data_IF_535775335013
#
_entry.id   IF_535775335013
#
_cell.length_a   1.000
_cell.length_b   1.000
_cell.length_c   1.000
_cell.angle_alpha   90.00
_cell.angle_beta   90.00
_cell.angle_gamma   90.00
#
_symmetry.space_group_name_H-M   'P 1'
#
loop_
_entity.id
_entity.type
_entity.pdbx_description
1 polymer ?
#
# COMPACT_ATOMS: atom_id res chain seq x y z
N UNK A 1 9.07 22.78 -30.54
CA UNK A 1 8.37 22.56 -29.19
C UNK A 1 7.38 21.50 -29.32
N UNK A 2 7.60 20.64 -28.37
CA UNK A 2 7.13 19.26 -28.21
C UNK A 2 6.06 19.31 -27.15
N UNK A 3 4.59 19.30 -27.56
CA UNK A 3 3.49 19.14 -26.90
C UNK A 3 3.28 18.59 -25.83
N UNK A 4 2.79 19.20 -24.88
CA UNK A 4 2.48 17.73 -23.71
C UNK A 4 1.59 16.69 -24.22
N UNK A 5 1.83 15.35 -23.35
CA UNK A 5 0.81 14.75 -23.84
C UNK A 5 -0.58 14.41 -23.38
N UNK A 6 -1.58 14.36 -24.05
CA UNK A 6 -2.84 14.91 -23.91
C UNK A 6 -3.32 14.65 -22.74
N UNK A 7 -2.69 13.11 -21.99
CA UNK A 7 -3.20 13.45 -20.85
C UNK A 7 -2.92 14.08 -19.46
N UNK A 8 -1.96 14.93 -19.28
CA UNK A 8 -1.39 15.66 -18.86
C UNK A 8 -2.75 17.18 -18.53
N UNK A 9 -3.75 17.93 -19.65
CA UNK A 9 -4.29 18.22 -20.14
C UNK A 9 -5.58 17.84 -19.58
N UNK A 10 -5.86 16.56 -19.64
CA UNK A 10 -7.33 15.87 -19.01
C UNK A 10 -7.07 16.36 -17.22
N UNK A 11 -6.10 15.94 -16.65
CA UNK A 11 -6.19 15.97 -15.59
C UNK A 11 -5.99 17.03 -14.88
N UNK A 12 -5.41 18.35 -15.67
CA UNK A 12 -5.30 20.17 -15.29
C UNK A 12 -6.87 20.36 -15.32
N UNK A 13 -7.22 19.87 -16.47
CA UNK A 13 -8.92 20.16 -16.38
C UNK A 13 -9.77 19.49 -15.35
N UNK A 14 -9.22 18.49 -15.32
CA UNK A 14 -10.60 17.93 -14.28
C UNK A 14 -9.99 18.14 -12.80
N UNK A 15 -8.94 18.86 -12.56
CA UNK A 15 -8.50 19.49 -11.38
C UNK A 15 -8.64 20.80 -11.26
N UNK A 16 -8.95 21.79 -12.68
CA UNK A 16 -9.04 23.28 -12.34
C UNK A 16 -11.05 23.27 -12.32
N UNK A 17 -11.53 22.33 -12.61
CA UNK A 17 -13.49 22.51 -12.72
C UNK A 17 -13.85 22.08 -11.02
N UNK A 18 -13.06 21.53 -10.43
CA UNK A 18 -13.05 20.87 -9.44
C UNK A 18 -13.11 21.61 -7.94
N UNK A 19 -12.43 22.97 -8.37
CA UNK A 19 -11.97 24.21 -8.05
C UNK A 19 -12.56 25.13 -6.75
N UNK A 20 -14.29 25.08 -6.89
CA UNK A 20 -14.88 26.04 -6.24
C UNK A 20 -15.66 25.52 -4.82
N UNK A 21 -15.02 24.03 -4.76
CA UNK A 21 -15.41 23.39 -3.31
C UNK A 21 -15.13 23.23 -2.17
N UNK A 22 -13.45 22.88 -2.40
CA UNK A 22 -12.74 23.44 -1.04
C UNK A 22 -12.14 24.27 -0.07
N UNK A 23 -12.52 23.82 1.37
CA UNK A 23 -12.58 25.06 2.29
C UNK A 23 -10.89 25.54 2.21
N UNK A 24 -10.68 26.78 2.42
CA UNK A 24 -9.50 27.63 1.24
C UNK A 24 -8.08 27.90 2.63
N UNK A 25 -7.99 26.44 3.11
CA UNK A 25 -7.24 26.31 3.88
C UNK A 25 -6.31 25.19 4.43
N UNK A 26 -6.45 24.45 2.69
CA UNK A 26 -5.14 23.22 2.70
C UNK A 26 -5.32 22.92 1.26
N UNK A 27 -3.83 23.41 0.46
CA UNK A 27 -3.56 23.34 -0.92
C UNK A 27 -3.51 21.95 -0.61
N UNK A 28 -3.95 21.14 -0.61
CA UNK A 28 -3.79 19.51 -0.75
C UNK A 28 -3.18 19.18 -2.18
N UNK A 29 -3.20 19.69 -3.42
CA UNK A 29 -2.46 19.69 -4.33
C UNK A 29 -1.01 20.36 -3.91
N UNK A 30 -0.57 21.12 -3.36
CA UNK A 30 0.74 21.75 -2.64
C UNK A 30 1.28 21.14 -1.72
N UNK A 31 0.15 20.51 -0.54
CA UNK A 31 0.99 18.96 0.29
C UNK A 31 1.20 17.78 -0.21
N UNK A 32 0.33 17.08 -1.65
CA UNK A 32 0.76 16.18 -1.99
C UNK A 32 2.26 16.62 -3.12
N UNK A 33 2.11 17.88 -3.62
CA UNK A 33 3.49 18.26 -4.15
C UNK A 33 4.53 18.25 -3.22
N UNK A 34 4.05 18.92 -2.28
CA UNK A 34 5.31 18.79 -1.35
C UNK A 34 5.56 17.44 -0.58
N UNK A 35 4.70 16.58 -0.40
CA UNK A 35 5.28 15.01 -0.14
C UNK A 35 5.44 14.24 -1.38
N UNK A 36 5.49 14.93 -2.71
CA UNK A 36 5.84 13.86 -4.14
C UNK A 36 7.37 14.00 -4.71
N UNK A 37 7.33 15.55 -4.59
CA UNK A 37 8.66 16.39 -4.65
C UNK A 37 9.77 17.12 -4.01
N UNK A 38 9.18 16.82 -2.79
CA UNK A 38 10.35 16.91 -1.93
C UNK A 38 11.23 15.50 -1.68
N UNK A 39 10.92 14.26 -1.88
CA UNK A 39 11.17 13.44 -1.42
C UNK A 39 12.13 12.37 -1.77
N UNK A 40 12.64 12.81 -3.34
CA UNK A 40 14.13 12.86 -4.01
C UNK A 40 15.37 13.85 -3.12
N UNK A 41 14.65 15.32 -3.09
CA UNK A 41 15.95 16.52 -3.00
C UNK A 41 15.90 15.90 -1.10
N UNK A 42 14.87 15.32 -0.40
CA UNK A 42 15.39 14.79 1.11
C UNK A 42 16.16 13.46 1.03
N UNK A 43 15.71 12.76 -0.23
CA UNK A 43 17.06 11.50 -0.20
C UNK A 43 17.91 12.22 0.01
N UNK A 44 18.52 12.65 -0.87
CA UNK A 44 19.73 13.28 -1.80
C UNK A 44 20.43 14.11 -0.57
N UNK A 45 19.66 14.92 0.01
CA UNK A 45 20.17 15.70 1.07
C UNK A 45 20.38 15.15 2.35
N UNK A 46 19.79 14.25 3.02
CA UNK A 46 20.09 12.73 3.89
C UNK A 46 21.52 11.87 3.64
N UNK A 47 21.48 11.78 2.19
CA UNK A 47 22.72 11.38 2.39
C UNK A 47 24.03 11.74 2.01
N UNK A 48 23.99 13.03 1.63
CA UNK A 48 25.22 14.25 1.78
C UNK A 48 25.26 14.47 3.31
N UNK A 49 23.88 14.81 4.38
CA UNK A 49 24.35 15.18 5.85
C UNK A 49 24.90 13.56 6.45
N UNK A 50 24.62 12.48 6.26
CA UNK A 50 25.12 11.16 6.38
C UNK A 50 26.77 11.51 6.28
N UNK A 51 26.95 12.24 5.23
CA UNK A 51 28.24 11.76 4.59
C UNK A 51 28.89 10.52 3.78
N UNK A 52 27.56 10.07 3.20
CA UNK A 52 27.53 8.55 2.53
C UNK A 52 27.47 7.37 3.53
N UNK A 53 27.80 7.59 4.81
CA UNK A 53 27.35 6.92 5.71
C UNK A 53 25.75 6.44 6.22
N UNK A 54 25.87 4.85 6.05
CA UNK A 54 24.52 4.05 5.76
C UNK A 54 24.13 4.25 6.99
N UNK A 55 24.75 3.94 8.18
CA UNK A 55 23.75 3.87 9.75
C UNK A 55 23.27 4.83 10.07
N UNK A 56 24.69 5.93 9.74
CA UNK A 56 23.76 7.54 9.49
C UNK A 56 22.62 7.99 9.15
N UNK A 57 22.87 7.25 7.63
CA UNK A 57 21.22 7.62 6.92
C UNK A 57 20.25 6.84 7.68
N UNK A 58 20.22 5.73 7.99
CA UNK A 58 19.43 5.13 8.64
C UNK A 58 18.37 6.10 10.00
N UNK A 59 19.77 5.83 10.44
CA UNK A 59 19.58 7.10 11.68
C UNK A 59 18.40 8.39 11.25
N UNK A 60 19.24 9.19 9.81
CA UNK A 60 18.10 10.27 9.73
C UNK A 60 16.93 9.94 9.78
N UNK A 61 16.89 8.60 8.83
CA UNK A 61 15.35 8.33 8.56
C UNK A 61 14.68 8.06 9.57
N UNK A 62 15.11 7.14 10.80
CA UNK A 62 14.45 6.90 11.92
C UNK A 62 14.18 8.40 12.89
N UNK A 63 14.79 9.28 13.07
CA UNK A 63 14.69 10.79 13.55
C UNK A 63 13.54 11.56 12.46
N UNK A 64 13.96 11.37 10.92
CA UNK A 64 11.91 11.86 10.35
C UNK A 64 10.79 11.54 10.47
N UNK A 65 11.05 10.44 10.54
CA UNK A 65 9.87 9.54 10.92
C UNK A 65 9.53 9.45 12.37
N UNK A 66 10.03 9.87 13.32
CA UNK A 66 9.59 9.81 14.98
C UNK A 66 9.30 11.51 14.85
N UNK A 67 9.32 12.56 14.28
CA UNK A 67 8.54 13.23 13.91
C UNK A 67 7.43 13.58 13.29
N UNK A 68 6.60 12.40 12.76
CA UNK A 68 5.55 11.74 12.12
C UNK A 68 4.62 11.17 13.05
N UNK A 69 3.49 11.60 13.00
CA UNK A 69 2.64 10.92 13.92
C UNK A 69 2.20 9.20 13.28
N UNK A 70 2.94 8.72 12.59
CA UNK A 70 2.96 7.54 12.03
C UNK A 70 4.33 7.16 11.87
N UNK A 71 4.92 6.08 12.57
CA UNK A 71 6.11 5.43 12.87
C UNK A 71 6.27 4.19 11.65
N UNK A 72 6.52 4.63 10.44
CA UNK A 72 6.75 4.18 9.22
C UNK A 72 8.43 3.54 8.82
N UNK A 73 9.81 3.25 9.49
CA UNK A 73 11.01 3.90 9.45
C UNK A 73 11.13 2.50 8.32
N UNK A 74 10.98 1.18 8.27
CA UNK A 74 11.28 0.49 7.25
C UNK A 74 10.67 0.63 5.85
N UNK A 75 9.56 1.24 5.64
CA UNK A 75 8.75 1.61 4.20
C UNK A 75 9.31 3.07 4.10
N UNK A 76 9.76 4.13 4.79
CA UNK A 76 10.31 5.30 4.62
C UNK A 76 11.79 4.94 4.30
N UNK A 77 11.94 4.31 4.57
CA UNK A 77 13.82 3.67 4.64
C UNK A 77 14.13 2.91 2.88
N UNK A 78 13.27 2.13 3.01
CA UNK A 78 13.33 1.26 1.42
C UNK A 78 12.45 2.50 0.14
N UNK A 79 11.63 3.79 0.45
CA UNK A 79 11.59 4.47 -0.43
C UNK A 79 12.27 5.36 -0.67
N UNK A 80 13.10 5.43 0.86
CA UNK A 80 14.29 6.47 0.20
C UNK A 80 15.41 5.62 -0.27
N UNK A 81 15.85 4.35 -0.56
CA UNK A 81 16.78 3.68 -0.99
C UNK A 81 16.41 3.44 -2.29
N UNK A 82 15.27 3.24 -3.15
CA UNK A 82 14.70 3.15 -4.18
C UNK A 82 14.69 4.65 -4.93
N UNK A 83 14.70 6.17 -4.44
CA UNK A 83 14.89 6.95 -4.98
C UNK A 83 16.43 7.34 -5.03
N UNK A 84 17.06 7.47 -4.01
CA UNK A 84 18.47 7.37 -4.30
C UNK A 84 19.43 6.40 -5.37
N UNK A 85 18.56 4.80 -5.73
CA UNK A 85 18.85 4.67 -6.88
C UNK A 85 18.72 5.22 -7.91
N UNK A 86 17.64 5.62 -8.48
CA UNK A 86 16.82 6.42 -9.12
C UNK A 86 17.74 7.54 -9.51
N UNK A 87 18.21 8.64 -8.56
CA UNK A 87 19.55 9.79 -8.27
C UNK A 87 20.48 9.06 -9.31
N UNK A 88 20.98 7.97 -8.72
CA UNK A 88 22.45 7.12 -9.17
C UNK A 88 22.13 6.92 -10.38
N UNK A 89 21.17 6.24 -11.46
CA UNK A 89 20.61 6.01 -12.80
C UNK A 89 20.86 7.11 -13.47
N UNK A 90 19.92 8.42 -13.11
CA UNK A 90 19.64 9.53 -13.81
C UNK A 90 20.79 10.66 -13.61
N UNK A 91 21.83 10.80 -12.48
CA UNK A 91 23.10 11.33 -12.35
C UNK A 91 24.64 10.80 -12.73
N UNK A 92 24.57 9.54 -13.03
CA UNK A 92 25.76 8.46 -13.15
C UNK A 92 26.55 8.39 -12.00
N UNK A 93 25.93 8.51 -10.83
CA UNK A 93 26.60 8.01 -9.52
C UNK A 93 26.47 6.71 -9.33
N UNK A 94 27.26 6.23 -9.21
CA UNK A 94 27.14 4.70 -9.04
C UNK A 94 26.92 4.31 -7.28
N UNK A 95 27.68 5.29 -6.36
CA UNK A 95 28.37 5.36 -5.07
C UNK A 95 26.55 5.58 -4.75
N UNK A 96 25.65 6.42 -5.29
CA UNK A 96 24.29 6.40 -5.09
C UNK A 96 23.44 5.33 -5.03
N UNK A 97 23.78 4.28 -5.93
CA UNK A 97 23.31 3.03 -6.00
C UNK A 97 23.61 2.07 -5.15
N UNK A 98 24.95 1.98 -5.16
CA UNK A 98 25.20 1.21 -3.94
C UNK A 98 24.99 1.82 -2.56
N UNK A 99 24.43 3.42 -2.17
CA UNK A 99 24.49 2.96 -0.78
C UNK A 99 22.79 3.06 -0.57
N UNK A 100 21.94 2.59 -1.51
CA UNK A 100 20.69 2.56 -1.83
C UNK A 100 20.28 0.67 -1.69
N UNK A 101 21.11 0.19 -2.43
CA UNK A 101 21.35 -1.05 -2.17
C UNK A 101 21.64 -1.46 -0.67
N UNK A 102 23.15 -0.32 0.15
CA UNK A 102 23.30 -1.01 1.37
C UNK A 102 22.01 -0.68 2.38
N UNK A 103 21.20 0.76 2.48
CA UNK A 103 20.43 1.38 2.98
C UNK A 103 19.55 0.29 3.11
N UNK A 104 18.45 -0.30 1.83
CA UNK A 104 18.00 -0.98 2.25
C UNK A 104 18.01 -2.41 2.83
N UNK A 105 19.10 -3.05 2.25
CA UNK A 105 19.92 -4.43 3.17
C UNK A 105 19.49 -3.87 4.44
N UNK A 106 20.03 -3.26 4.84
CA UNK A 106 20.57 -3.04 6.36
C UNK A 106 18.48 -2.79 6.79
N UNK A 107 17.81 -2.34 6.18
CA UNK A 107 16.46 -1.68 7.13
C UNK A 107 15.79 -3.32 6.54
N UNK A 108 16.18 -3.88 6.28
CA UNK A 108 15.39 -5.34 5.77
C UNK A 108 16.20 -6.12 6.97
N UNK A 109 17.33 -6.39 6.72
CA UNK A 109 17.56 -7.07 7.81
C UNK A 109 17.36 -6.69 9.38
N UNK A 110 17.15 -5.19 9.62
CA UNK A 110 17.33 -4.74 11.02
C UNK A 110 15.24 -4.92 11.07
N UNK A 111 14.82 -4.79 10.38
CA UNK A 111 13.56 -4.84 10.64
C UNK A 111 12.10 -5.72 10.73
N UNK A 112 12.93 -6.77 9.47
CA UNK A 112 12.18 -8.05 9.36
C UNK A 112 12.36 -9.19 10.56
N UNK A 113 11.49 -9.91 11.28
CA UNK A 113 11.23 -10.77 12.13
C UNK A 113 12.25 -11.91 11.49
N UNK A 114 12.70 -12.88 12.36
CA UNK A 114 13.15 -14.83 11.80
C UNK A 114 12.12 -15.02 11.00
N UNK A 115 10.85 -15.33 11.44
CA UNK A 115 10.08 -15.60 10.63
C UNK A 115 9.51 -14.89 9.82
N UNK A 116 9.82 -13.77 9.02
CA UNK A 116 9.32 -13.49 7.99
C UNK A 116 8.22 -12.59 7.91
N UNK A 117 7.62 -11.75 9.02
CA UNK A 117 6.99 -11.11 9.52
C UNK A 117 7.89 -9.76 10.04
N UNK A 118 6.89 -8.62 10.08
CA UNK A 118 6.91 -7.25 10.46
C UNK A 118 6.41 -6.46 11.32
N UNK A 119 7.53 -5.94 12.31
CA UNK A 119 6.98 -5.06 13.52
C UNK A 119 6.20 -4.14 12.64
N UNK A 120 4.79 -3.20 13.40
CA UNK A 120 4.45 -2.09 12.85
C UNK A 120 3.89 -1.68 14.40
N UNK A 121 3.90 -0.02 13.80
CA UNK A 121 2.85 0.60 14.88
C UNK A 121 1.64 1.22 14.99
N UNK A 122 1.40 -0.04 15.80
CA UNK A 122 -0.51 -0.15 15.90
C UNK A 122 -0.63 1.12 16.76
N UNK A 123 -2.16 1.60 16.02
CA UNK A 123 -2.61 2.81 16.46
C UNK A 123 -3.64 3.04 17.36
N UNK A 124 -4.58 1.57 17.86
CA UNK A 124 -5.05 1.43 18.49
C UNK A 124 -4.83 2.13 19.66
N UNK A 125 -5.96 2.87 19.92
CA UNK A 125 -5.70 4.24 21.41
C UNK A 125 -6.13 3.75 22.45
N UNK A 126 -6.44 2.28 22.60
CA UNK A 126 -6.70 0.98 23.80
C UNK A 126 -5.40 0.86 24.13
N UNK A 127 -4.36 0.85 23.16
CA UNK A 127 -2.83 0.39 23.50
C UNK A 127 -2.04 1.04 24.17
N UNK A 128 -1.06 0.64 24.99
CA UNK A 128 -0.26 1.45 26.05
C UNK A 128 1.27 1.71 25.28
N UNK A 129 1.94 2.76 25.14
CA UNK A 129 2.63 2.83 23.99
C UNK A 129 3.90 2.30 23.95
N UNK A 130 4.47 0.80 24.78
CA UNK A 130 5.30 -0.16 25.01
C UNK A 130 4.77 -1.50 24.28
N UNK A 131 3.24 -1.24 23.92
CA UNK A 131 2.07 -2.60 23.17
C UNK A 131 1.81 -2.17 21.77
N UNK A 132 2.67 -0.86 20.90
CA UNK A 132 2.33 -0.27 19.92
C UNK A 132 2.93 -0.88 18.97
N UNK A 133 4.63 -1.10 19.19
CA UNK A 133 5.22 -2.12 17.87
C UNK A 133 5.09 -3.30 18.23
N UNK A 134 4.18 -4.15 17.37
CA UNK A 134 3.85 -5.48 17.44
C UNK A 134 3.38 -6.17 16.43
N UNK A 135 3.81 -7.40 15.70
CA UNK A 135 3.83 -8.31 14.92
C UNK A 135 2.55 -8.25 13.84
N UNK A 136 1.43 -7.29 13.28
CA UNK A 136 0.08 -7.55 12.58
C UNK A 136 -0.45 -7.67 11.39
N UNK A 137 -1.33 -8.03 10.98
CA UNK A 137 -1.19 -8.85 9.61
C UNK A 137 -1.03 -7.82 8.39
N UNK A 138 -1.57 -6.28 9.10
CA UNK A 138 -1.08 -5.38 7.98
C UNK A 138 -0.09 -4.75 8.08
N UNK A 139 0.67 -4.77 8.84
CA UNK A 139 1.86 -4.07 8.81
C UNK A 139 2.87 -5.16 8.47
N UNK A 140 2.52 -6.63 8.07
CA UNK A 140 3.57 -7.43 7.34
C UNK A 140 3.07 -7.51 5.84
N UNK A 141 2.01 -7.17 5.60
CA UNK A 141 1.31 -6.50 4.10
C UNK A 141 1.87 -5.39 3.77
N UNK A 142 2.21 -4.18 4.61
CA UNK A 142 2.46 -2.92 3.93
C UNK A 142 4.09 -2.86 3.80
N UNK A 143 4.85 -3.83 4.80
CA UNK A 143 6.19 -3.66 4.52
C UNK A 143 6.56 -4.87 3.87
N UNK A 144 6.34 -5.77 3.59
CA UNK A 144 6.14 -6.47 2.76
C UNK A 144 6.20 -6.46 1.12
N UNK A 145 4.97 -5.29 0.44
CA UNK A 145 4.86 -4.86 -0.17
C UNK A 145 5.96 -4.04 -1.09
N UNK A 146 6.13 -2.95 0.25
CA UNK A 146 7.54 -2.56 -0.14
C UNK A 146 8.87 -3.01 -0.01
N UNK A 147 9.19 -4.12 0.45
CA UNK A 147 10.35 -5.09 0.36
C UNK A 147 10.55 -5.40 -1.11
N UNK A 148 8.80 -5.99 -1.48
CA UNK A 148 9.26 -6.80 -2.65
C UNK A 148 9.23 -5.95 -4.12
N UNK A 149 8.30 -4.27 -3.86
CA UNK A 149 9.17 -3.40 -4.96
C UNK A 149 10.37 -2.93 -4.77
N UNK A 150 11.11 -2.45 -3.35
CA UNK A 150 12.35 -2.52 -3.65
C UNK A 150 13.83 -3.22 -4.03
N UNK A 151 12.92 -4.67 -3.95
CA UNK A 151 13.65 -5.92 -4.50
C UNK A 151 13.30 -5.87 -6.26
N UNK A 152 12.32 -5.12 -6.67
CA UNK A 152 12.20 -4.93 -8.04
C UNK A 152 13.19 -3.93 -8.74
N UNK A 153 13.23 -3.19 -8.04
CA UNK A 153 13.77 -1.48 -8.50
C UNK A 153 14.65 -1.63 -8.42
N UNK A 154 15.54 -2.17 -7.31
CA UNK A 154 16.84 -2.30 -6.84
C UNK A 154 17.73 -3.68 -7.32
N UNK A 155 16.56 -4.31 -7.80
CA UNK A 155 17.33 -5.98 -8.26
C UNK A 155 18.61 -5.66 -8.59
N UNK A 156 19.32 -5.28 -10.01
CA UNK A 156 20.80 -5.51 -10.16
C UNK A 156 21.45 -4.45 -9.74
N UNK A 157 21.23 -3.41 -8.82
CA UNK A 157 22.33 -2.77 -7.69
C UNK A 157 22.30 -3.65 -6.26
N UNK A 158 21.21 -4.45 -6.30
CA UNK A 158 21.23 -5.23 -4.62
C UNK A 158 22.80 -6.70 -5.07
N UNK A 159 23.22 -6.83 -6.27
CA UNK A 159 23.61 -7.94 -6.68
C UNK A 159 23.30 -9.66 -6.01
N UNK A 160 24.11 -10.45 -6.86
CA UNK A 160 22.87 -11.89 -6.61
C UNK A 160 23.54 -12.25 -5.24
N UNK A 161 23.91 -12.03 -4.35
CA UNK A 161 24.03 -12.39 -3.44
C UNK A 161 22.92 -12.26 -2.40
N UNK A 162 22.79 -10.72 -1.95
CA UNK A 162 21.85 -9.76 -1.78
C UNK A 162 20.26 -10.30 -1.87
N UNK A 163 20.25 -10.77 -3.19
CA UNK A 163 19.23 -10.76 -4.35
C UNK A 163 18.16 -12.55 -3.68
N UNK A 164 19.64 -13.13 -3.74
CA UNK A 164 19.19 -14.43 -3.31
C UNK A 164 19.02 -14.37 -1.70
N UNK A 165 19.42 -13.46 -0.90
CA UNK A 165 19.18 -13.57 0.81
C UNK A 165 17.59 -12.72 0.65
N UNK A 166 17.00 -11.97 0.06
CA UNK A 166 15.91 -11.38 -0.05
C UNK A 166 14.88 -11.98 -0.30
N UNK A 167 15.28 -13.03 -1.48
CA UNK A 167 14.29 -13.90 -2.03
C UNK A 167 14.07 -14.99 -0.95
N UNK A 168 14.74 -15.47 -0.19
CA UNK A 168 14.92 -16.25 1.16
C UNK A 168 14.21 -15.73 2.58
N UNK A 169 14.35 -14.84 2.05
CA UNK A 169 13.27 -13.71 3.43
C UNK A 169 11.78 -13.83 2.67
N UNK A 170 11.58 -13.22 1.43
CA UNK A 170 10.31 -13.46 1.12
C UNK A 170 9.91 -14.54 1.11
N UNK A 171 10.60 -15.78 0.73
CA UNK A 171 9.58 -17.04 1.30
C UNK A 171 9.83 -17.39 2.85
N UNK A 172 10.21 -16.75 3.60
CA UNK A 172 9.40 -16.88 5.24
C UNK A 172 8.44 -16.19 5.09
N UNK A 173 8.38 -14.75 4.82
CA UNK A 173 7.39 -13.93 4.40
C UNK A 173 5.74 -14.48 3.90
N UNK A 174 6.42 -14.83 2.40
CA UNK A 174 4.99 -16.05 1.66
C UNK A 174 4.73 -17.17 2.93
N UNK A 175 5.86 -17.89 3.16
CA UNK A 175 5.29 -19.21 4.26
C UNK A 175 4.13 -18.64 5.56
N UNK A 176 4.92 -17.21 5.95
CA UNK A 176 3.87 -16.50 7.05
C UNK A 176 2.81 -16.67 6.61
N UNK A 177 2.20 -16.04 5.72
CA UNK A 177 1.19 -15.59 4.77
C UNK A 177 0.22 -16.58 4.83
N UNK A 178 0.93 -17.62 3.86
CA UNK A 178 0.18 -19.39 3.07
C UNK A 178 -0.66 -19.71 4.35
N UNK A 179 0.37 -19.88 5.95
CA UNK A 179 0.26 -20.65 7.21
C UNK A 179 -0.66 -19.78 8.24
N UNK A 180 -0.93 -18.46 7.63
CA UNK A 180 -1.75 -17.96 8.46
C UNK A 180 -3.39 -17.93 8.51
N UNK A 181 -3.67 -18.94 9.25
CA UNK A 181 -5.19 -19.42 9.31
C UNK A 181 -6.10 -18.02 10.09
N UNK A 182 -5.85 -17.43 10.49
CA UNK A 182 -5.93 -16.00 11.27
C UNK A 182 -6.32 -15.00 9.90
N UNK A 183 -6.05 -15.05 8.79
CA UNK A 183 -6.72 -14.27 7.68
C UNK A 183 -8.02 -14.04 7.21
N UNK A 184 -8.63 -15.26 7.76
CA UNK A 184 -10.08 -15.21 7.61
C UNK A 184 -10.83 -14.81 8.82
N UNK A 185 -10.02 -13.61 9.63
CA UNK A 185 -10.70 -13.19 10.57
C UNK A 185 -10.46 -11.60 10.95
N UNK A 186 -9.43 -11.17 9.78
CA UNK A 186 -8.74 -9.81 9.64
C UNK A 186 -9.97 -9.18 8.75
N UNK A 187 -9.65 -7.60 9.16
CA UNK A 187 -10.58 -6.85 7.66
C UNK A 187 -10.36 -7.06 6.61
N UNK A 188 -11.00 -7.17 5.46
CA UNK A 188 -11.32 -7.81 4.25
C UNK A 188 -10.11 -6.84 3.95
N UNK A 189 -9.75 -5.34 3.57
CA UNK A 189 -8.91 -4.99 2.55
C UNK A 189 -7.46 -5.51 3.72
N UNK A 190 -7.04 -5.66 4.51
CA UNK A 190 -5.74 -6.02 4.81
C UNK A 190 -5.37 -7.67 4.69
N UNK A 191 -6.66 -8.14 4.74
CA UNK A 191 -6.64 -10.21 4.08
C UNK A 191 -6.35 -9.81 2.30
N UNK A 192 -7.23 -9.43 1.74
CA UNK A 192 -7.20 -9.08 0.42
C UNK A 192 -5.26 -8.42 -0.30
N UNK A 193 -5.18 -7.96 0.76
CA UNK A 193 -3.30 -7.35 0.53
C UNK A 193 -2.56 -8.26 0.74
N UNK A 194 -2.66 -9.02 1.57
CA UNK A 194 -1.97 -10.22 1.84
C UNK A 194 -2.38 -10.90 0.57
N UNK A 195 -3.43 -11.24 0.36
CA UNK A 195 -3.16 -12.27 -1.04
C UNK A 195 -2.62 -12.02 -1.87
N UNK A 196 -3.04 -10.95 -1.92
CA UNK A 196 -2.22 -9.98 -3.81
C UNK A 196 -0.81 -9.81 -3.30
N UNK A 197 0.10 -9.75 -2.12
CA UNK A 197 1.42 -10.01 -1.32
C UNK A 197 1.85 -11.53 -1.59
N UNK A 198 0.72 -12.26 -1.35
CA UNK A 198 1.54 -13.63 -1.59
C UNK A 198 1.36 -14.26 -3.07
N UNK A 199 0.77 -13.60 -3.99
CA UNK A 199 0.39 -13.86 -5.29
C UNK A 199 1.86 -13.66 -5.56
N UNK A 200 2.32 -12.07 -5.58
CA UNK A 200 3.44 -11.51 -6.48
C UNK A 200 4.95 -12.20 -5.36
N UNK A 201 5.05 -12.43 -4.25
CA UNK A 201 6.10 -13.45 -3.67
C UNK A 201 6.03 -15.06 -4.61
N UNK A 202 5.11 -15.44 -4.83
CA UNK A 202 4.98 -16.83 -5.39
C UNK A 202 5.27 -16.53 -7.09
N UNK A 203 5.14 -15.05 -7.74
CA UNK A 203 6.00 -14.99 -8.93
C UNK A 203 6.63 -14.94 -8.84
N UNK A 204 7.47 -13.86 -8.28
CA UNK A 204 8.79 -13.23 -7.93
C UNK A 204 9.90 -14.74 -7.41
N UNK A 205 9.20 -15.97 -6.68
CA UNK A 205 10.01 -17.12 -6.82
C UNK A 205 9.84 -18.10 -7.48
N UNK A 206 8.78 -17.66 -8.54
CA UNK A 206 8.42 -18.71 -9.03
C UNK A 206 7.85 -19.96 -8.70
N UNK A 207 7.01 -20.00 -7.70
CA UNK A 207 6.38 -20.59 -6.53
C UNK A 207 4.98 -20.85 -7.11
N UNK A 208 4.44 -22.02 -8.32
CA UNK A 208 2.83 -21.53 -8.41
C UNK A 208 1.61 -22.20 -7.37
N UNK A 209 2.36 -22.69 -5.96
CA UNK A 209 1.91 -23.34 -4.74
C UNK A 209 1.46 -22.24 -4.03
N UNK A 210 2.03 -21.16 -4.18
CA UNK A 210 1.85 -19.86 -3.19
C UNK A 210 0.95 -18.83 -4.09
N UNK A 211 0.37 -18.83 -5.37
CA UNK A 211 -0.54 -18.11 -6.10
C UNK A 211 -1.41 -18.76 -6.32
N UNK A 212 -1.61 -20.11 -6.29
CA UNK A 212 -3.07 -21.11 -6.05
C UNK A 212 -3.63 -20.47 -4.68
N UNK A 213 -2.83 -20.78 -3.55
CA UNK A 213 -3.25 -20.64 -2.24
C UNK A 213 -3.84 -19.01 -2.19
N UNK A 214 -3.08 -17.91 -2.58
CA UNK A 214 -3.64 -16.63 -2.47
C UNK A 214 -4.91 -16.68 -3.34
N UNK A 215 -5.27 -17.11 -4.34
CA UNK A 215 -6.17 -17.10 -5.25
C UNK A 215 -7.38 -17.88 -4.14
N UNK A 216 -7.24 -18.86 -3.69
CA UNK A 216 -8.31 -19.91 -2.96
C UNK A 216 -8.60 -19.47 -1.96
N UNK A 217 -7.40 -18.35 -0.91
CA UNK A 217 -8.30 -17.49 -0.12
C UNK A 217 -8.89 -16.05 -0.24
N UNK A 218 -8.12 -15.63 -1.08
CA UNK A 218 -9.24 -14.69 -1.77
C UNK A 218 -10.54 -14.81 -2.06
N UNK A 219 -10.72 -15.56 -2.77
CA UNK A 219 -12.17 -16.39 -3.34
C UNK A 219 -13.18 -16.69 -1.89
N UNK A 220 -12.36 -17.53 -1.11
CA UNK A 220 -12.96 -17.35 0.32
C UNK A 220 -13.15 -16.29 0.73
N UNK A 221 -12.63 -15.10 0.70
CA UNK A 221 -12.86 -13.80 1.19
C UNK A 221 -14.01 -13.19 0.89
N UNK A 222 -13.78 -13.25 -0.42
CA UNK A 222 -15.10 -12.83 -1.55
C UNK A 222 -15.92 -13.26 -0.76
N UNK A 223 -16.62 -14.48 -0.96
CA UNK A 223 -17.77 -15.78 -0.75
C UNK A 223 -18.25 -14.90 0.70
N UNK A 224 -17.37 -14.88 1.63
CA UNK A 224 -17.78 -14.09 2.80
C UNK A 224 -17.62 -12.76 3.54
N UNK A 225 -17.48 -11.94 2.89
CA UNK A 225 -17.17 -10.38 3.03
C UNK A 225 -18.13 -9.45 1.94
N UNK A 226 -17.97 -10.30 0.54
CA UNK A 226 -18.84 -9.58 -0.45
C UNK A 226 -20.15 -10.06 -0.50
N UNK A 227 -21.43 -8.78 -0.08
CA UNK A 227 -22.34 -8.43 -0.55
C UNK A 227 -22.51 -9.32 -1.92
N UNK A 228 -22.59 -9.91 -2.65
CA UNK A 228 -22.80 -10.06 -3.97
C UNK A 228 -24.37 -9.18 -4.45
N UNK A 229 -25.53 -9.56 -3.56
CA UNK A 229 -26.42 -8.75 -4.41
C UNK A 229 -26.41 -7.26 -4.34
N UNK A 230 -25.62 -6.34 -3.99
CA UNK A 230 -25.07 -5.01 -3.24
C UNK A 230 -23.75 -4.68 -3.82
N UNK A 231 -22.92 -5.65 -3.93
CA UNK A 231 -21.51 -5.10 -4.33
C UNK A 231 -20.71 -4.68 -3.38
N UNK A 232 -20.58 -4.86 -2.25
CA UNK A 232 -20.34 -4.14 -1.24
C UNK A 232 -19.71 -5.02 -0.62
N UNK A 233 -18.01 -4.27 0.57
CA UNK A 233 -17.21 -4.92 1.76
C UNK A 233 -18.39 -5.05 2.65
N UNK A 234 -18.40 -6.20 3.63
CA UNK A 234 -19.43 -5.97 4.55
C UNK A 234 -18.11 -5.79 5.30
N UNK A 235 -18.50 -4.38 6.15
CA UNK A 235 -17.28 -4.29 7.63
C UNK A 235 -17.80 -5.16 8.78
N UNK A 236 -16.82 -4.81 9.43
CA UNK A 236 -16.88 -5.09 10.94
C UNK A 236 -18.33 -5.13 11.27
N UNK A 237 -19.06 -5.71 12.20
CA UNK A 237 -20.76 -6.07 12.67
C UNK A 237 -21.51 -5.15 11.57
N UNK A 238 -21.21 -5.47 9.91
CA UNK A 238 -22.18 -4.96 9.10
C UNK A 238 -21.95 -3.18 8.71
N UNK A 239 -21.35 -2.75 9.35
CA UNK A 239 -20.95 -1.14 8.92
C UNK A 239 -20.50 -1.19 7.53
N UNK A 240 -20.48 0.06 7.25
CA UNK A 240 -20.00 0.49 6.08
C UNK A 240 -19.44 1.80 5.89
N UNK A 241 -17.88 1.95 5.79
CA UNK A 241 -17.21 2.70 5.24
C UNK A 241 -16.53 2.75 4.11
N UNK A 242 -16.90 4.13 3.40
CA UNK A 242 -16.29 4.77 2.35
C UNK A 242 -15.08 4.53 2.22
N UNK A 243 -13.73 4.70 3.15
CA UNK A 243 -12.35 4.66 3.37
C UNK A 243 -12.18 2.88 3.05
N UNK A 244 -12.91 2.42 4.14
CA UNK A 244 -12.66 1.10 3.21
C UNK A 244 -12.96 0.31 2.35
N UNK A 245 -14.40 1.00 1.77
CA UNK A 245 -14.32 0.26 -0.33
C UNK A 245 -13.70 0.67 -0.60
N UNK A 246 -13.20 2.45 -0.65
CA UNK A 246 -11.82 2.94 -1.69
C UNK A 246 -10.58 1.87 -1.53
N UNK A 247 -9.80 2.00 -0.15
CA UNK A 247 -8.88 1.20 -0.01
C UNK A 247 -9.02 -0.39 -0.48
N UNK A 248 -10.37 -1.26 -0.30
CA UNK A 248 -10.31 -2.21 -0.38
C UNK A 248 -10.47 -2.85 -2.14
N UNK A 249 -11.15 -1.30 -2.83
CA UNK A 249 -11.23 -1.15 -4.51
C UNK A 249 -9.69 -1.14 -4.71
N UNK A 250 -8.91 -0.32 -3.98
CA UNK A 250 -7.23 -0.65 -4.95
C UNK A 250 -6.78 -1.42 -4.86
N UNK A 251 -7.03 -2.38 -3.67
CA UNK A 251 -5.84 -3.73 -3.33
C UNK A 251 -7.05 -4.69 -4.29
N UNK A 252 -8.10 -5.15 -4.25
CA UNK A 252 -8.51 -6.23 -5.07
C UNK A 252 -8.08 -5.70 -6.60
N UNK A 253 -8.11 -4.74 -7.52
CA UNK A 253 -7.80 -3.94 -8.58
C UNK A 253 -6.49 -4.21 -9.07
N UNK A 254 -5.55 -4.38 -8.11
CA UNK A 254 -4.13 -4.71 -7.91
C UNK A 254 -3.77 -6.04 -8.01
N UNK A 255 -4.78 -6.76 -7.26
CA UNK A 255 -4.45 -8.12 -7.19
C UNK A 255 -5.30 -8.54 -8.76
N UNK A 256 -6.35 -8.58 -9.20
CA UNK A 256 -7.05 -8.83 -10.04
C UNK A 256 -5.85 -8.35 -10.97
N UNK A 257 -5.68 -6.71 -11.34
CA UNK A 257 -4.31 -7.63 -12.66
C UNK A 257 -3.53 -8.09 -12.83
N UNK A 258 -2.91 -8.31 -11.56
CA UNK A 258 -1.60 -9.13 -11.28
C UNK A 258 -1.71 -10.33 -11.60
N UNK A 259 -3.11 -10.83 -11.32
CA UNK A 259 -3.34 -12.07 -11.48
C UNK A 259 -3.86 -12.68 -12.37
N UNK A 260 -4.76 -12.07 -13.15
CA UNK A 260 -5.80 -12.15 -14.39
C UNK A 260 -6.87 -13.05 -13.91
N UNK A 261 -7.03 -13.24 -13.08
CA UNK A 261 -7.91 -13.90 -12.04
C UNK A 261 -9.85 -13.08 -12.45
N UNK A 262 -10.77 -13.64 -13.32
CA UNK A 262 -11.79 -13.70 -14.16
C UNK A 262 -12.92 -13.16 -12.34
N UNK A 263 -12.84 -13.76 -11.35
CA UNK A 263 -13.48 -13.63 -10.57
C UNK A 263 -13.58 -12.19 -9.40
N UNK A 264 -11.82 -12.36 -9.02
CA UNK A 264 -11.43 -10.91 -8.65
C UNK A 264 -11.79 -10.08 -10.11
N UNK A 265 -11.70 -9.65 -10.84
CA UNK A 265 -12.04 -9.22 -11.63
C UNK A 265 -13.61 -8.45 -11.76
N UNK A 266 -14.55 -9.50 -11.66
CA UNK A 266 -15.69 -9.33 -11.67
C UNK A 266 -16.37 -8.89 -10.52
N UNK A 267 -15.36 -8.82 -9.33
CA UNK A 267 -16.08 -8.47 -8.17
C UNK A 267 -15.44 -6.85 -8.05
N UNK A 268 -14.22 -6.75 -8.64
CA UNK A 268 -13.58 -5.03 -8.87
C UNK A 268 -14.50 -4.27 -9.63
N UNK A 269 -15.54 -5.15 -10.63
CA UNK A 269 -16.21 -4.89 -11.72
C UNK A 269 -17.17 -3.83 -10.71
N UNK A 270 -18.18 -4.86 -10.09
CA UNK A 270 -19.58 -4.73 -8.88
C UNK A 270 -18.91 -3.69 -7.83
N UNK A 271 -17.89 -3.43 -7.58
CA UNK A 271 -17.70 -2.36 -6.46
C UNK A 271 -17.50 -1.41 -7.30
N UNK A 272 -16.83 -1.17 -8.81
CA UNK A 272 -17.08 0.45 -9.10
C UNK A 272 -18.45 0.69 -9.36
N UNK A 273 -18.95 -0.27 -10.24
CA UNK A 273 -20.93 0.22 -10.64
C UNK A 273 -21.50 0.54 -9.37
N UNK A 274 -21.32 -0.07 -8.23
CA UNK A 274 -22.06 0.41 -6.86
C UNK A 274 -21.35 1.57 -6.41
N UNK A 275 -19.76 1.98 -6.65
CA UNK A 275 -19.04 3.22 -5.99
C UNK A 275 -19.51 4.08 -6.72
N UNK A 276 -19.75 4.21 -7.69
CA UNK A 276 -20.49 5.10 -9.07
C UNK A 276 -22.15 5.42 -8.03
N UNK A 277 -22.57 4.29 -7.96
CA UNK A 277 -24.06 5.13 -7.20
C UNK A 277 -23.82 5.50 -5.93
N UNK A 278 -22.84 5.43 -5.17
CA UNK A 278 -23.22 6.17 -3.64
C UNK A 278 -22.07 6.57 -3.24
N UNK A 279 -21.14 6.94 -4.64
CA UNK A 279 -20.05 8.62 -4.53
C UNK A 279 -20.65 9.38 -4.49
N UNK A 280 -20.54 10.51 -3.60
CA UNK A 280 -21.20 12.18 -3.78
C UNK A 280 -19.57 12.73 -5.30
N UNK A 281 -20.03 13.66 -5.21
CA UNK A 281 -19.43 14.61 -6.09
C UNK A 281 -17.71 14.61 -6.05
N UNK A 282 -17.19 14.42 -4.44
CA UNK A 282 -16.55 14.81 -3.72
C UNK A 282 -16.07 13.40 -3.48
N UNK A 283 -16.24 12.00 -4.37
CA UNK A 283 -16.33 10.17 -3.59
C UNK A 283 -15.94 10.55 -2.02
N UNK A 284 -16.78 11.06 -1.52
CA UNK A 284 -17.03 10.77 0.31
C UNK A 284 -18.40 9.99 -0.27
N UNK A 285 -18.01 8.63 0.14
CA UNK A 285 -19.25 8.01 0.60
C UNK A 285 -20.31 8.32 1.60
N UNK A 286 -21.69 8.11 1.29
CA UNK A 286 -21.86 9.05 2.72
C UNK A 286 -22.32 7.52 3.64
N UNK A 287 -20.99 7.76 4.71
CA UNK A 287 -20.93 6.18 5.21
C UNK A 287 -19.74 6.25 6.03
N UNK A 288 -20.16 6.89 7.32
CA UNK A 288 -19.04 6.85 8.02
C UNK A 288 -19.32 5.39 9.11
N UNK A 289 -18.37 4.55 9.78
CA UNK A 289 -18.40 3.31 10.59
C UNK A 289 -19.69 2.86 11.37
N UNK A 290 -20.26 2.36 10.88
CA UNK A 290 -21.54 1.98 11.52
C UNK A 290 -23.18 2.32 10.94
N UNK A 291 -22.97 2.29 9.61
CA UNK A 291 -24.10 2.74 8.75
C UNK A 291 -24.56 1.77 8.61
N UNK A 292 -25.54 0.98 8.98
CA UNK A 292 -26.18 -0.26 8.59
C UNK A 292 -26.80 -0.16 7.08
N UNK A 293 -26.91 -1.44 6.16
CA UNK A 293 -27.18 -1.76 4.61
C UNK A 293 -28.70 -1.37 4.84
N UNK A 294 -29.35 -1.19 5.74
CA UNK A 294 -30.95 -1.07 6.05
C UNK A 294 -31.32 0.31 5.87
N UNK A 295 -30.03 1.37 6.75
CA UNK A 295 -30.17 2.62 6.69
C UNK A 295 -30.26 3.12 5.65
N UNK A 296 -30.05 3.09 4.57
CA UNK A 296 -29.34 3.71 2.94
C UNK A 296 -30.27 3.80 2.30
N UNK A 297 -31.24 2.55 2.16
CA UNK A 297 -31.79 2.05 1.37
C UNK A 297 -33.41 3.25 1.45
N UNK A 298 -33.65 3.54 2.28
CA UNK A 298 -34.96 4.83 2.52
C UNK A 298 -34.41 6.17 2.06
N UNK A 299 -33.11 6.45 2.61
CA UNK A 299 -32.48 7.54 2.16
C UNK A 299 -32.54 7.72 0.71
N UNK A 300 -32.13 6.80 -0.07
CA UNK A 300 -32.09 6.68 -1.66
C UNK A 300 -33.29 6.62 -2.65
N UNK A 301 -34.58 6.19 -1.53
CA UNK A 301 -35.61 6.27 -2.45
C UNK A 301 -35.99 7.04 -3.65
N UNK A 302 -35.42 8.17 -2.68
CA UNK A 302 -36.40 9.07 -3.78
C UNK A 302 -35.34 9.97 -5.06
N UNK A 303 -34.10 9.26 -5.18
CA UNK A 303 -33.11 9.84 -5.91
C UNK A 303 -32.91 9.03 -7.28
N UNK A 304 -34.45 7.91 -7.08
CA UNK A 304 -34.49 7.09 -8.46
C UNK A 304 -35.80 7.81 -9.33
N UNK A 305 -36.33 8.77 -9.19
CA UNK A 305 -37.39 9.75 -9.82
C UNK A 305 -37.40 10.88 -10.26
N UNK A 306 -35.81 11.59 -10.18
CA UNK A 306 -35.16 12.49 -10.82
C UNK A 306 -34.35 12.30 -11.93
#
# INVERSE_FOLDING_TARGET
>A
MPHPPRRLLAFILLVATSAPLLPAQTDLPAVAAHHLADDERVAGAMFAESGGDVEKLLGLVKARADLKPNVRYIADALVIARRLHRLGQEHARPELSAAAADLADLAVRTYQNPDGTFNEYDRCTWLKPDQLSRTIPWGTAFHGQAMLRTLRDLGPALGDTRRADWRARLRLTGAWIDGNKVLDTVVFNAAIDLCGLLWKIGDELGDPTLQKSALASAHRLLDRHLDVAQGWIRGENSGVSGFYQQVGMEFIGDFARASGDVRLRAALLRFMDTAGIFATTTWQFPGNFGTRTPSLGPALGDTRRA
#
